data_IF_582672017793
#
_entry.id   IF_582672017793
#
_cell.length_a   1.000
_cell.length_b   1.000
_cell.length_c   1.000
_cell.angle_alpha   90.00
_cell.angle_beta   90.00
_cell.angle_gamma   90.00
#
_symmetry.space_group_name_H-M   'P 1'
#
loop_
_entity.id
_entity.type
_entity.pdbx_description
1 polymer ?
#
# COMPACT_ATOMS: atom_id res chain seq x y z
N UNK A 1 -6.19 -1.59 46.87
CA UNK A 1 -4.89 -1.55 46.16
C UNK A 1 -5.08 -0.97 45.12
N UNK A 2 -5.13 -0.38 44.19
CA UNK A 2 -5.49 -0.26 42.67
C UNK A 2 -3.57 -0.59 42.17
N UNK A 3 -3.79 -1.59 40.81
CA UNK A 3 -2.22 -1.54 40.49
C UNK A 3 -2.19 -0.52 39.72
N UNK A 4 -1.04 0.29 39.99
CA UNK A 4 -0.31 1.05 38.87
C UNK A 4 0.40 0.42 37.64
N UNK A 5 -0.16 1.00 36.77
CA UNK A 5 0.63 0.73 35.33
C UNK A 5 1.42 1.46 35.06
N UNK A 6 2.35 1.26 35.37
CA UNK A 6 3.94 1.68 34.87
C UNK A 6 3.87 1.89 33.04
N UNK A 7 3.53 2.97 32.22
CA UNK A 7 3.81 2.83 31.09
C UNK A 7 5.35 2.72 30.96
N UNK A 8 5.98 1.81 30.06
CA UNK A 8 6.93 1.98 29.43
C UNK A 8 7.59 3.12 28.24
N UNK A 9 8.47 3.65 29.01
CA UNK A 9 9.27 4.68 27.64
C UNK A 9 9.82 4.17 26.42
N UNK A 10 9.45 4.70 25.38
CA UNK A 10 10.31 3.95 24.24
C UNK A 10 11.58 3.85 24.18
N UNK A 11 12.11 4.66 25.27
CA UNK A 11 13.84 4.22 25.30
C UNK A 11 13.99 3.30 26.04
N UNK A 12 13.04 2.79 27.14
CA UNK A 12 12.99 1.42 28.14
C UNK A 12 12.76 0.45 26.91
N UNK A 13 11.90 0.67 26.18
CA UNK A 13 11.59 -0.62 24.89
C UNK A 13 12.88 -0.83 24.24
N UNK A 14 13.62 -0.03 24.14
CA UNK A 14 14.69 0.11 22.58
C UNK A 14 15.85 -0.56 23.53
N UNK A 15 16.04 0.15 24.71
CA UNK A 15 17.43 -0.76 25.84
C UNK A 15 17.03 -1.68 25.74
N UNK A 16 15.91 -2.32 26.02
CA UNK A 16 15.14 -3.89 26.26
C UNK A 16 15.47 -4.59 24.75
N UNK A 17 15.24 -4.05 24.35
CA UNK A 17 15.64 -5.06 22.50
C UNK A 17 17.01 -5.17 22.41
N UNK A 18 17.93 -4.07 22.65
CA UNK A 18 19.02 -4.22 22.61
C UNK A 18 20.11 -5.15 23.65
N UNK A 19 19.64 -5.12 25.02
CA UNK A 19 20.19 -6.32 25.92
C UNK A 19 19.40 -7.34 25.93
N UNK A 20 18.71 -8.13 24.79
CA UNK A 20 18.15 -9.35 24.46
C UNK A 20 19.09 -9.70 23.05
N UNK A 21 19.83 -9.04 22.66
CA UNK A 21 20.31 -9.05 21.27
C UNK A 21 21.68 -9.80 21.67
N UNK A 22 22.09 -10.72 22.91
CA UNK A 22 23.44 -11.67 23.28
C UNK A 22 23.54 -12.02 22.43
N UNK A 23 24.09 -12.23 21.68
CA UNK A 23 25.69 -12.66 21.11
C UNK A 23 25.37 -13.86 20.35
N UNK A 24 24.10 -15.11 20.26
CA UNK A 24 24.48 -15.86 19.36
C UNK A 24 23.41 -16.30 18.28
N UNK A 25 21.52 -15.97 18.39
CA UNK A 25 20.66 -16.09 17.97
C UNK A 25 20.37 -14.89 16.84
N UNK A 26 21.03 -14.15 16.73
CA UNK A 26 20.86 -12.77 16.02
C UNK A 26 21.27 -13.17 14.54
N UNK A 27 22.21 -13.66 14.15
CA UNK A 27 22.72 -14.17 12.66
C UNK A 27 21.72 -14.66 11.82
N UNK A 28 20.59 -15.67 12.10
CA UNK A 28 19.58 -15.53 11.12
C UNK A 28 18.83 -15.02 10.93
N UNK A 29 18.43 -13.60 11.80
CA UNK A 29 17.52 -12.80 11.58
C UNK A 29 18.19 -11.79 10.48
N UNK A 30 19.16 -11.46 10.65
CA UNK A 30 19.99 -10.46 10.01
C UNK A 30 20.24 -11.36 8.70
N UNK A 31 20.46 -12.43 8.06
CA UNK A 31 20.57 -12.77 6.79
C UNK A 31 18.91 -12.47 5.84
N UNK A 32 18.17 -12.24 6.38
CA UNK A 32 16.99 -12.06 6.06
C UNK A 32 16.41 -10.73 5.32
N UNK A 33 17.74 -9.64 6.00
CA UNK A 33 17.80 -8.60 5.06
C UNK A 33 18.47 -8.36 4.17
N UNK A 34 19.40 -8.85 3.66
CA UNK A 34 20.36 -9.12 3.20
C UNK A 34 19.39 -9.66 0.86
N UNK A 35 18.58 -10.06 1.68
CA UNK A 35 17.06 -10.35 0.46
C UNK A 35 16.78 -10.14 -1.26
N UNK A 36 17.07 -8.08 -0.47
CA UNK A 36 16.60 -6.88 -1.55
C UNK A 36 17.40 -7.19 -2.36
N UNK A 37 18.59 -7.86 -2.65
CA UNK A 37 19.48 -7.37 -3.70
C UNK A 37 19.29 -8.67 -4.65
N UNK A 38 19.16 -9.96 -4.52
CA UNK A 38 18.57 -11.17 -5.05
C UNK A 38 17.33 -11.55 -5.24
N UNK A 39 16.91 -11.47 -6.65
CA UNK A 39 15.86 -12.34 -7.29
C UNK A 39 15.18 -13.79 -6.80
N UNK A 40 15.86 -14.20 -5.40
CA UNK A 40 15.68 -15.54 -4.79
C UNK A 40 14.04 -15.69 -4.59
N UNK A 41 13.38 -16.90 -4.95
CA UNK A 41 12.38 -17.28 -5.04
C UNK A 41 12.19 -17.07 -3.27
N UNK A 42 11.73 -16.07 -2.28
CA UNK A 42 11.20 -17.11 -1.18
C UNK A 42 10.70 -17.78 -1.22
N UNK A 43 11.01 -19.47 -0.92
CA UNK A 43 9.92 -20.59 -0.92
C UNK A 43 9.92 -20.38 0.71
N UNK A 44 8.62 -20.06 1.24
CA UNK A 44 7.84 -20.20 2.61
C UNK A 44 8.27 -21.80 2.76
N UNK A 45 8.72 -22.44 3.52
CA UNK A 45 8.55 -23.93 4.13
C UNK A 45 7.27 -24.26 4.12
N UNK A 46 6.63 -25.16 3.30
CA UNK A 46 5.06 -25.42 3.95
C UNK A 46 5.05 -25.73 5.57
N UNK A 47 4.35 -24.87 6.46
CA UNK A 47 4.27 -24.93 7.78
C UNK A 47 2.95 -25.48 8.27
N UNK A 48 2.50 -25.85 9.41
CA UNK A 48 1.25 -26.08 9.99
C UNK A 48 0.69 -24.61 9.68
N UNK A 49 -0.37 -24.04 8.97
CA UNK A 49 -0.61 -22.79 8.71
C UNK A 49 -0.26 -21.94 7.50
N UNK A 50 0.25 -22.59 6.34
CA UNK A 50 0.73 -22.33 5.35
C UNK A 50 -0.21 -21.94 4.63
N UNK A 51 -0.64 -21.20 3.61
CA UNK A 51 -1.74 -21.10 2.53
C UNK A 51 -1.74 -22.41 1.31
N UNK A 52 -0.24 -23.28 1.17
CA UNK A 52 0.11 -23.70 0.05
C UNK A 52 0.76 -23.09 -0.79
N UNK A 53 1.61 -23.55 -1.87
CA UNK A 53 2.42 -23.16 -2.84
C UNK A 53 1.48 -21.75 -3.85
N UNK A 54 2.37 -20.73 -4.06
CA UNK A 54 1.82 -20.20 -4.72
C UNK A 54 1.74 -20.14 -6.30
N UNK A 55 0.55 -19.81 -7.14
CA UNK A 55 0.74 -20.49 -8.25
C UNK A 55 -0.24 -19.50 -9.34
N UNK A 56 0.29 -18.80 -10.91
CA UNK A 56 -0.36 -17.66 -11.54
C UNK A 56 -1.04 -18.08 -10.93
N UNK A 57 -2.10 -16.65 -10.79
CA UNK A 57 -3.37 -16.24 -10.65
C UNK A 57 -4.26 -15.31 -12.00
N UNK A 58 -5.35 -15.74 -12.40
CA UNK A 58 -5.79 -14.64 -13.72
C UNK A 58 -6.34 -13.65 -12.95
N UNK A 59 -5.92 -12.63 -13.17
CA UNK A 59 -6.88 -10.71 -12.53
C UNK A 59 -8.41 -11.21 -12.93
N UNK A 60 -9.07 -10.99 -12.11
CA UNK A 60 -10.77 -11.16 -12.28
C UNK A 60 -11.22 -9.80 -13.35
N UNK A 61 -10.25 -9.00 -13.64
CA UNK A 61 -10.21 -8.06 -14.21
C UNK A 61 -10.42 -8.27 -15.84
N UNK A 62 -9.45 -9.06 -16.16
CA UNK A 62 -8.95 -9.14 -17.55
C UNK A 62 -8.34 -10.65 -17.86
N UNK A 63 -8.68 -11.30 -17.33
CA UNK A 63 -7.99 -12.78 -17.53
C UNK A 63 -6.22 -12.72 -17.32
N UNK A 64 -5.62 -11.67 -17.10
CA UNK A 64 -4.08 -11.53 -17.17
C UNK A 64 -3.05 -12.19 -16.10
N UNK A 65 -2.24 -12.88 -15.91
CA UNK A 65 -1.33 -13.02 -14.91
C UNK A 65 -0.60 -11.94 -14.81
N UNK A 66 -0.57 -11.33 -13.34
CA UNK A 66 -0.22 -10.65 -12.79
C UNK A 66 1.07 -10.74 -11.28
N UNK A 67 0.39 -11.95 -10.89
CA UNK A 67 0.68 -12.21 -9.60
C UNK A 67 0.20 -13.51 -9.24
N UNK A 68 1.12 -14.30 -8.12
CA UNK A 68 0.62 -15.99 -8.16
C UNK A 68 -0.15 -15.27 -6.13
N UNK A 69 -0.75 -16.13 -6.38
CA UNK A 69 -1.91 -16.60 -4.87
C UNK A 69 -1.24 -17.90 -4.61
N UNK A 70 -2.06 -18.35 -3.61
CA UNK A 70 -2.57 -19.57 -3.16
C UNK A 70 -3.83 -19.83 -3.58
N UNK A 71 -3.50 -21.35 -3.51
CA UNK A 71 -4.92 -22.15 -4.35
C UNK A 71 -6.65 -21.50 -3.52
N UNK A 72 -7.33 -20.86 -3.77
CA UNK A 72 -8.34 -20.65 -3.87
C UNK A 72 -8.75 -19.52 -3.58
N UNK A 73 -7.29 -18.20 -3.70
CA UNK A 73 -7.21 -17.29 -3.67
C UNK A 73 -7.61 -16.24 -4.76
N UNK A 74 -8.37 -15.22 -4.80
CA UNK A 74 -8.34 -14.13 -6.09
C UNK A 74 -8.15 -13.07 -6.03
N UNK A 75 -7.97 -12.17 -6.88
CA UNK A 75 -7.34 -11.14 -6.91
C UNK A 75 -8.38 -10.37 -8.34
N UNK A 76 -9.09 -8.79 -8.22
CA UNK A 76 -9.05 -8.00 -9.25
C UNK A 76 -8.34 -6.70 -8.58
N UNK A 77 -7.42 -6.49 -10.12
CA UNK A 77 -6.80 -5.36 -10.25
C UNK A 77 -8.04 -4.02 -10.85
N UNK A 78 -7.32 -2.80 -10.54
CA UNK A 78 -8.23 -1.50 -11.20
C UNK A 78 -7.54 -0.03 -10.87
N UNK A 79 -8.16 0.60 -11.77
CA UNK A 79 -7.43 2.20 -11.91
C UNK A 79 -5.82 1.93 -12.14
N UNK A 80 -5.45 0.79 -13.39
CA UNK A 80 -4.05 0.52 -13.53
C UNK A 80 -3.44 2.66 -13.73
N UNK A 81 -2.72 2.94 -13.92
CA UNK A 81 -1.71 3.81 -14.83
C UNK A 81 -2.06 4.19 -15.75
N UNK A 82 -1.91 5.76 -16.09
CA UNK A 82 -2.23 6.00 -17.09
C UNK A 82 -3.80 5.37 -17.84
N UNK A 83 -4.81 4.75 -17.01
CA UNK A 83 -6.07 4.02 -17.79
C UNK A 83 -6.71 5.98 -17.19
N UNK A 84 -8.19 5.99 -18.06
CA UNK A 84 -8.90 7.64 -17.68
C UNK A 84 -9.54 7.37 -16.40
N UNK A 85 -9.79 7.93 -15.77
CA UNK A 85 -10.62 8.56 -13.91
C UNK A 85 -11.96 8.79 -14.64
N UNK A 86 -12.83 8.58 -13.76
CA UNK A 86 -13.60 9.03 -13.91
C UNK A 86 -13.89 10.93 -14.00
N UNK A 87 -12.86 11.74 -13.52
CA UNK A 87 -12.99 13.30 -13.61
C UNK A 87 -12.33 13.94 -15.32
N UNK A 88 -12.21 12.61 -16.12
CA UNK A 88 -11.36 12.58 -16.83
C UNK A 88 -9.70 12.76 -16.92
N UNK A 89 -9.37 13.28 -16.63
CA UNK A 89 -7.47 12.97 -16.02
C UNK A 89 -6.75 11.53 -16.00
N UNK A 90 -6.44 11.09 -16.31
CA UNK A 90 -4.89 9.70 -16.74
C UNK A 90 -4.93 9.56 -14.71
N UNK A 91 -5.25 8.13 -14.57
CA UNK A 91 -4.61 7.81 -13.81
C UNK A 91 -3.04 7.89 -13.43
N UNK A 92 -2.49 8.75 -12.08
CA UNK A 92 -0.73 8.86 -12.46
C UNK A 92 -0.14 7.93 -11.88
N UNK A 93 0.95 8.11 -12.02
CA UNK A 93 2.07 7.28 -11.78
C UNK A 93 2.13 6.71 -10.30
N UNK A 94 3.31 6.35 -9.86
CA UNK A 94 4.22 6.19 -8.81
C UNK A 94 2.67 5.79 -7.67
N UNK A 95 2.23 4.76 -7.54
CA UNK A 95 1.25 4.32 -6.48
C UNK A 95 2.05 4.22 -5.42
N UNK A 96 1.41 4.39 -4.63
CA UNK A 96 1.69 4.02 -3.00
C UNK A 96 0.96 3.88 -2.06
N UNK A 97 1.08 3.63 -0.75
CA UNK A 97 0.19 3.90 0.39
C UNK A 97 -1.29 3.94 0.39
N UNK A 98 -2.35 3.18 0.80
CA UNK A 98 -3.61 3.90 0.55
C UNK A 98 -4.26 3.64 2.08
N UNK A 99 -4.96 4.73 2.48
CA UNK A 99 -6.18 4.39 3.44
C UNK A 99 -7.52 4.37 3.19
N UNK A 100 -8.19 3.55 3.71
CA UNK A 100 -9.37 2.66 3.14
C UNK A 100 -10.08 3.38 4.59
N UNK A 101 -11.21 4.11 4.00
CA UNK A 101 -12.64 4.44 4.67
C UNK A 101 -14.14 4.19 4.18
N UNK A 102 -14.54 3.74 5.47
CA UNK A 102 -16.13 2.91 5.00
C UNK A 102 -17.21 4.19 4.67
N UNK A 103 -17.82 4.23 4.11
CA UNK A 103 -18.86 5.98 4.07
C UNK A 103 -20.42 5.50 4.37
N UNK A 104 -20.79 6.30 4.74
CA UNK A 104 -22.21 6.14 4.82
C UNK A 104 -23.90 5.31 3.99
N UNK A 105 -22.96 5.31 2.71
CA UNK A 105 -23.22 5.13 1.75
C UNK A 105 -23.02 3.15 1.53
N UNK A 106 -21.93 3.10 2.11
CA UNK A 106 -22.23 1.61 1.96
C UNK A 106 -21.14 1.21 1.07
N UNK A 107 -20.45 1.93 0.36
CA UNK A 107 -19.32 2.12 -0.46
C UNK A 107 -17.74 2.32 0.70
N UNK A 108 -16.61 1.54 0.00
CA UNK A 108 -15.12 1.86 0.28
C UNK A 108 -14.68 3.06 -0.68
N UNK A 109 -13.75 4.13 0.18
CA UNK A 109 -13.49 5.24 -0.60
C UNK A 109 -11.60 4.75 0.06
N UNK A 110 -10.96 4.50 -1.15
CA UNK A 110 -9.90 4.51 -1.28
C UNK A 110 -9.17 5.92 -1.51
N UNK A 111 -8.59 6.34 -0.21
CA UNK A 111 -7.40 7.51 -0.85
C UNK A 111 -5.77 6.91 -0.94
N UNK A 112 -5.81 7.05 -2.43
CA UNK A 112 -4.27 6.49 -2.82
C UNK A 112 -3.20 7.54 -2.71
N UNK A 113 -2.23 7.45 -2.40
CA UNK A 113 -1.14 8.13 -2.53
C UNK A 113 -0.48 8.46 -3.64
N UNK A 114 0.43 9.49 -4.53
CA UNK A 114 1.26 9.27 -5.44
C UNK A 114 2.67 9.58 -4.91
N UNK A 115 3.60 8.98 -5.08
CA UNK A 115 5.20 9.60 -4.63
C UNK A 115 5.97 10.11 -5.70
N UNK A 116 5.16 11.04 -6.41
CA UNK A 116 6.10 11.73 -7.60
C UNK A 116 6.85 13.04 -7.04
N UNK A 117 8.23 12.72 -7.44
CA UNK A 117 9.12 14.44 -6.86
C UNK A 117 9.64 14.82 -8.06
N UNK A 118 8.75 14.60 -9.48
CA UNK A 118 8.95 15.16 -10.44
C UNK A 118 8.20 16.44 -10.19
N UNK A 119 8.39 17.49 -11.58
CA UNK A 119 7.75 18.65 -12.06
C UNK A 119 6.15 18.00 -12.48
N UNK A 120 5.34 18.59 -12.29
CA UNK A 120 4.14 18.35 -13.16
C UNK A 120 4.53 17.91 -14.62
N UNK A 121 3.45 17.18 -15.04
CA UNK A 121 4.10 16.63 -16.77
C UNK A 121 3.07 15.77 -16.68
N UNK A 122 3.37 14.41 -17.63
CA UNK A 122 2.81 13.42 -18.37
C UNK A 122 3.13 12.59 -17.41
N UNK A 123 1.62 11.70 -16.62
CA UNK A 123 1.64 10.81 -15.59
C UNK A 123 1.97 11.79 -14.15
N UNK A 124 2.01 12.91 -14.27
CA UNK A 124 1.86 13.02 -12.51
C UNK A 124 0.33 13.75 -12.55
N UNK A 125 0.06 14.25 -10.93
CA UNK A 125 -1.41 14.99 -10.69
C UNK A 125 -1.27 16.36 -10.84
N UNK A 126 -0.77 17.02 -11.60
CA UNK A 126 -0.53 18.53 -11.29
C UNK A 126 -2.07 18.74 -12.34
N UNK A 127 -2.87 19.11 -11.54
CA UNK A 127 -3.96 19.67 -12.17
C UNK A 127 -3.94 21.60 -12.58
N UNK A 128 -4.36 22.22 -13.58
CA UNK A 128 -4.57 23.51 -13.33
C UNK A 128 -5.14 24.39 -12.45
N UNK A 129 -5.11 25.19 -11.75
CA UNK A 129 -5.55 25.97 -10.73
C UNK A 129 -5.86 25.38 -9.59
N UNK A 130 -5.80 24.66 -9.02
CA UNK A 130 -6.07 23.61 -8.28
C UNK A 130 -5.16 22.84 -7.29
N UNK A 131 -4.15 22.93 -7.95
CA UNK A 131 -2.59 22.29 -7.16
C UNK A 131 -2.23 23.39 -5.97
N UNK A 132 -2.01 22.32 -5.04
CA UNK A 132 -1.48 23.01 -3.57
C UNK A 132 0.00 23.89 -3.81
N UNK A 133 0.83 23.20 -5.04
CA UNK A 133 2.09 23.64 -5.35
C UNK A 133 2.06 23.61 -6.62
N UNK A 134 3.06 23.13 -7.26
CA UNK A 134 4.03 23.14 -8.65
C UNK A 134 4.71 21.53 -8.43
N UNK A 135 4.09 20.54 -8.31
CA UNK A 135 5.02 19.54 -7.92
C UNK A 135 3.61 18.60 -8.55
N UNK A 136 4.65 17.38 -8.70
CA UNK A 136 4.06 15.98 -9.15
C UNK A 136 3.03 15.19 -8.39
N UNK A 137 3.37 15.29 -7.00
CA UNK A 137 2.61 14.32 -6.46
C UNK A 137 1.23 14.61 -5.79
N UNK A 138 0.81 14.13 -5.15
CA UNK A 138 -1.25 13.89 -4.31
C UNK A 138 -1.51 12.64 -4.51
N UNK A 139 -2.88 12.84 -4.35
CA UNK A 139 -3.99 11.72 -3.73
C UNK A 139 -5.08 11.36 -4.99
N UNK A 140 -5.72 10.15 -5.28
CA UNK A 140 -6.56 10.04 -5.68
C UNK A 140 -7.44 9.20 -4.91
N UNK A 141 -9.17 9.77 -4.92
CA UNK A 141 -9.68 8.71 -4.61
C UNK A 141 -10.43 8.19 -5.43
N UNK A 142 -10.54 6.61 -4.96
CA UNK A 142 -11.60 5.46 -5.91
C UNK A 142 -13.05 4.91 -4.85
N UNK A 143 -13.75 4.98 -5.43
CA UNK A 143 -15.06 4.32 -4.84
C UNK A 143 -15.27 2.97 -4.95
N UNK A 144 -15.21 2.62 -4.42
CA UNK A 144 -15.34 0.79 -4.46
C UNK A 144 -16.38 0.34 -3.97
N UNK A 145 -17.24 -0.76 -4.74
CA UNK A 145 -18.13 -1.44 -4.02
C UNK A 145 -17.57 -2.71 -3.46
N UNK A 146 -18.22 -2.82 -2.17
CA UNK A 146 -17.42 -3.57 -1.36
C UNK A 146 -17.98 -4.96 -1.50
N UNK A 147 -18.73 -4.99 -1.97
CA UNK A 147 -19.33 -6.64 -2.32
C UNK A 147 -19.05 -7.04 -3.70
N UNK A 148 -18.87 -6.39 -4.33
CA UNK A 148 -18.54 -6.64 -6.06
C UNK A 148 -17.45 -6.33 -6.49
N UNK A 149 -16.33 -5.86 -5.62
CA UNK A 149 -15.46 -5.22 -5.70
C UNK A 149 -15.01 -4.61 -6.75
N UNK A 150 -15.71 -3.32 -7.31
CA UNK A 150 -15.39 -2.96 -8.62
C UNK A 150 -15.38 -1.85 -8.48
N UNK A 151 -14.29 -0.81 -8.90
CA UNK A 151 -14.74 0.47 -8.93
C UNK A 151 -15.72 1.51 -9.84
N UNK A 152 -16.18 2.06 -9.19
CA UNK A 152 -17.54 2.65 -9.43
C UNK A 152 -16.84 4.09 -10.04
N UNK A 153 -16.00 4.68 -9.57
CA UNK A 153 -15.87 6.27 -9.72
C UNK A 153 -14.29 6.33 -8.76
N UNK A 154 -13.18 7.27 -9.98
CA UNK A 154 -12.22 7.69 -9.24
C UNK A 154 -11.94 9.27 -9.62
N UNK A 155 -11.00 9.78 -8.85
CA UNK A 155 -10.51 10.79 -9.13
C UNK A 155 -9.34 11.52 -7.93
N UNK A 156 -8.93 12.95 -9.06
CA UNK A 156 -7.94 13.67 -8.13
C UNK A 156 -9.09 14.20 -7.20
N UNK A 157 -8.21 14.15 -5.84
CA UNK A 157 -8.83 14.36 -4.54
C UNK A 157 -7.70 15.56 -3.93
N UNK A 158 -6.44 15.56 -4.36
CA UNK A 158 -5.18 16.77 -3.62
C UNK A 158 -4.18 16.18 -5.25
N UNK A 159 -3.85 17.33 -5.45
CA UNK A 159 -2.09 17.67 -6.00
C UNK A 159 -1.58 18.44 -6.00
N UNK A 160 -0.38 18.66 -6.50
CA UNK A 160 0.58 19.52 -6.31
C UNK A 160 1.46 19.34 -5.05
N UNK A 161 1.33 18.23 -4.87
CA UNK A 161 2.58 17.97 -3.21
C UNK A 161 3.79 16.84 -4.07
N UNK A 162 4.16 16.97 -3.11
CA UNK A 162 5.79 15.84 -2.67
C UNK A 162 5.59 14.97 -2.25
N UNK A 163 6.30 13.65 -2.78
CA UNK A 163 6.47 12.51 -1.63
C UNK A 163 5.15 12.20 -0.94
N UNK A 164 4.16 11.70 -1.62
CA UNK A 164 2.95 11.18 -0.46
C UNK A 164 2.93 9.67 -0.28
N UNK A 165 3.55 9.20 0.25
CA UNK A 165 3.80 7.95 0.36
C UNK A 165 3.12 7.10 1.64
N UNK A 166 2.66 7.37 2.58
CA UNK A 166 2.23 6.40 3.27
C UNK A 166 1.06 7.53 4.76
N UNK A 167 0.34 7.06 4.97
CA UNK A 167 -0.59 7.42 5.35
C UNK A 167 -1.79 6.51 6.38
N UNK A 168 -2.40 6.83 7.10
CA UNK A 168 -3.34 6.34 8.52
C UNK A 168 -4.32 7.01 8.81
N UNK A 169 -5.37 6.20 8.87
CA UNK A 169 -6.83 6.94 9.48
C UNK A 169 -6.39 7.46 10.67
N UNK A 170 -7.24 8.57 11.24
CA UNK A 170 -7.36 9.16 12.22
C UNK A 170 -8.51 8.61 13.04
N UNK A 171 -8.73 8.99 14.61
CA UNK A 171 -9.63 8.39 14.72
C UNK A 171 -10.92 9.60 14.89
#
# INVERSE_FOLDING_TARGET
MTPTHRALHRRQFLRGALATAGAAAALPAFQGLNLFGQHGRVHAAPGKGSYGPLVPAADLRDGAMRMSLPDGFHYRSFSPAGAMMSDGNLVPLAHDGMGVFNTRDGKFRLVRNHEDRNAPGAGTLAVDGNAYDRKGGGTTTLVVNPFTRELERDFISLSGTTVNCAGGVTP
#
